data_IF_102888184900
#
_entry.id   IF_102888184900
#
_cell.length_a   1.000
_cell.length_b   1.000
_cell.length_c   1.000
_cell.angle_alpha   90.00
_cell.angle_beta   90.00
_cell.angle_gamma   90.00
#
_symmetry.space_group_name_H-M   'P 1'
#
loop_
_entity.id
_entity.type
_entity.pdbx_description
1 polymer ?
#
# COMPACT_ATOMS: atom_id res chain seq x y z
N UNK A 1 27.88 -9.28 -10.74
CA UNK A 1 27.16 -9.30 -9.32
C UNK A 1 26.44 -8.00 -9.63
N UNK A 2 25.53 -7.64 -9.83
CA UNK A 2 24.76 -6.44 -10.19
C UNK A 2 24.01 -6.28 -8.51
N UNK A 3 23.96 -4.90 -8.09
CA UNK A 3 23.44 -4.99 -6.95
C UNK A 3 22.03 -4.68 -7.24
N UNK A 4 21.04 -6.33 -6.45
CA UNK A 4 20.07 -6.01 -5.71
C UNK A 4 19.74 -5.26 -4.52
N UNK A 5 19.99 -3.66 -4.62
CA UNK A 5 19.42 -3.03 -3.72
C UNK A 5 17.64 -3.58 -3.55
N UNK A 6 17.14 -4.59 -3.00
CA UNK A 6 16.15 -5.06 -2.94
C UNK A 6 15.14 -3.74 -1.97
N UNK A 7 14.24 -3.69 -3.35
CA UNK A 7 13.16 -2.39 -3.24
C UNK A 7 12.03 -2.71 -1.97
N UNK A 8 12.84 -2.70 -0.69
CA UNK A 8 11.68 -3.05 0.66
C UNK A 8 10.35 -2.08 0.32
N UNK A 9 9.62 -2.78 0.44
CA UNK A 9 8.19 -1.63 0.00
C UNK A 9 8.16 -0.61 -0.69
N UNK A 10 7.95 -1.36 -2.01
CA UNK A 10 6.64 -0.54 -2.81
C UNK A 10 5.73 -0.13 -2.95
N UNK A 11 4.78 0.51 -2.59
CA UNK A 11 3.55 0.49 -2.88
C UNK A 11 3.23 0.41 -3.73
N UNK A 12 3.41 -0.78 -5.20
CA UNK A 12 2.61 -0.60 -6.18
C UNK A 12 1.93 -1.98 -6.88
N UNK A 13 0.87 -1.08 -7.57
CA UNK A 13 0.26 -2.27 -8.60
C UNK A 13 0.09 -2.07 -10.22
N UNK A 14 0.01 -3.23 -10.82
CA UNK A 14 -0.01 -3.71 -11.44
C UNK A 14 -1.08 -2.68 -12.52
N UNK A 15 -0.71 -1.95 -13.99
CA UNK A 15 -1.49 -1.45 -14.51
C UNK A 15 -2.89 -1.92 -15.21
N UNK A 16 -2.68 -2.81 -15.26
CA UNK A 16 -4.33 -3.80 -15.87
C UNK A 16 -5.07 -4.09 -14.33
N UNK A 17 -4.81 -3.61 -13.37
CA UNK A 17 -5.61 -3.63 -12.36
C UNK A 17 -6.38 -2.32 -12.40
N UNK A 18 -5.59 -1.36 -12.62
CA UNK A 18 -6.07 0.06 -12.57
C UNK A 18 -7.00 0.17 -14.10
N UNK A 19 -6.76 -0.03 -15.36
CA UNK A 19 -7.14 0.26 -16.69
C UNK A 19 -8.39 -0.51 -16.71
N UNK A 20 -8.48 -1.96 -16.14
CA UNK A 20 -9.27 -2.85 -16.85
C UNK A 20 -10.37 -3.49 -15.15
N UNK A 21 -9.64 -3.62 -14.20
CA UNK A 21 -10.36 -4.05 -13.30
C UNK A 21 -11.02 -3.58 -12.35
N UNK A 22 -10.63 -1.99 -11.91
CA UNK A 22 -11.15 -0.97 -11.22
C UNK A 22 -12.97 -0.96 -11.16
N UNK A 23 -13.20 -1.79 -13.08
CA UNK A 23 -14.43 -0.64 -12.98
C UNK A 23 -15.63 -2.16 -12.11
N UNK A 24 -15.20 -3.34 -11.85
CA UNK A 24 -16.02 -4.08 -11.57
C UNK A 24 -16.16 -4.41 -9.78
N UNK A 25 -15.24 -3.42 -9.30
CA UNK A 25 -14.79 -3.52 -7.70
C UNK A 25 -16.02 -2.71 -7.09
N UNK A 26 -16.12 -3.21 -5.90
CA UNK A 26 -17.27 -2.04 -5.10
C UNK A 26 -16.38 -0.91 -4.33
N UNK A 27 -16.98 0.15 -3.70
CA UNK A 27 -16.16 1.22 -3.20
C UNK A 27 -15.46 0.42 -1.89
N UNK A 28 -16.07 -0.41 -1.63
CA UNK A 28 -15.25 -0.83 -0.20
C UNK A 28 -14.03 -1.82 -0.87
N UNK A 29 -14.00 -2.98 -2.21
CA UNK A 29 -13.30 -3.52 -2.69
C UNK A 29 -12.02 -2.81 -3.22
N UNK A 30 -12.15 -0.94 -3.86
CA UNK A 30 -11.31 -0.77 -3.89
C UNK A 30 -10.42 0.21 -2.84
N UNK A 31 -11.35 0.09 -1.30
CA UNK A 31 -10.63 0.64 -0.47
C UNK A 31 -9.61 -0.28 0.68
N UNK A 32 -10.12 -1.63 0.72
CA UNK A 32 -9.41 -3.05 1.04
C UNK A 32 -8.69 -3.27 -0.06
N UNK A 33 -8.43 -2.91 -1.00
CA UNK A 33 -7.17 -3.26 -2.40
C UNK A 33 -6.38 -2.30 -2.11
N UNK A 34 -6.71 -1.16 -1.72
CA UNK A 34 -5.72 0.25 -1.74
C UNK A 34 -5.13 -0.44 -0.30
N UNK A 35 -5.43 -0.44 0.39
CA UNK A 35 -5.11 -0.61 1.90
C UNK A 35 -3.94 -2.05 2.16
N UNK A 36 -4.09 -3.01 1.62
CA UNK A 36 -3.71 -4.17 1.44
C UNK A 36 -2.21 -3.98 0.39
N UNK A 37 -2.45 -3.22 -0.85
CA UNK A 37 -1.35 -2.73 -1.54
C UNK A 37 -0.21 -2.08 -0.53
N UNK A 38 -1.03 -1.48 0.30
CA UNK A 38 0.38 -0.67 1.44
C UNK A 38 0.90 -1.73 1.76
N UNK A 39 0.90 -2.80 1.89
CA UNK A 39 1.39 -3.46 3.10
C UNK A 39 1.73 -4.76 2.48
N UNK A 40 2.17 -4.72 0.78
CA UNK A 40 2.64 -5.57 0.59
C UNK A 40 4.48 -5.38 -0.21
N UNK A 41 5.10 -6.62 -0.05
CA UNK A 41 6.63 -6.92 -0.34
C UNK A 41 6.90 -6.70 -2.18
N UNK A 42 7.63 -6.82 -2.54
CA UNK A 42 7.92 -6.08 -4.21
C UNK A 42 7.50 -7.37 -4.98
N UNK A 43 7.29 -8.51 -4.34
CA UNK A 43 7.11 -10.26 -4.95
C UNK A 43 5.10 -9.84 -5.06
N UNK A 44 4.73 -8.67 -4.50
CA UNK A 44 2.85 -8.39 -3.97
C UNK A 44 2.75 -9.88 -3.22
N UNK A 45 3.15 -10.43 -1.93
CA UNK A 45 2.78 -10.75 -0.75
C UNK A 45 2.92 -9.75 0.29
N UNK A 46 1.38 -9.78 0.68
CA UNK A 46 1.28 -9.59 2.00
C UNK A 46 0.96 -10.42 2.84
N UNK A 47 1.78 -10.05 4.13
CA UNK A 47 2.02 -11.35 5.14
C UNK A 47 1.19 -10.49 6.65
N UNK A 48 1.01 -11.48 7.62
CA UNK A 48 0.40 -11.47 9.05
C UNK A 48 -0.77 -10.52 8.85
N UNK A 49 -1.80 -10.34 8.22
CA UNK A 49 -2.93 -9.34 8.06
C UNK A 49 -3.72 -9.75 9.41
N UNK A 50 -3.97 -9.22 10.10
CA UNK A 50 -5.31 -9.22 10.80
C UNK A 50 -6.07 -7.98 10.64
N UNK A 51 -7.34 -9.09 10.29
CA UNK A 51 -8.89 -8.33 9.88
C UNK A 51 -9.35 -7.22 10.84
N UNK A 52 -9.34 -7.18 12.32
CA UNK A 52 -9.73 -6.42 12.88
C UNK A 52 -8.62 -4.56 12.98
N UNK A 53 -7.41 -4.81 12.26
CA UNK A 53 -6.92 -3.75 12.24
C UNK A 53 -7.01 -3.40 10.77
N UNK A 54 -7.80 -4.00 9.58
CA UNK A 54 -8.07 -3.66 8.51
C UNK A 54 -9.60 -2.83 8.63
N UNK A 55 -10.46 -3.53 9.69
CA UNK A 55 -12.01 -3.26 9.63
C UNK A 55 -11.71 -1.53 10.15
N UNK A 56 -11.03 -1.83 11.52
CA UNK A 56 -10.83 -0.18 12.23
C UNK A 56 -9.78 0.68 11.31
N UNK A 57 -9.05 0.66 10.55
CA UNK A 57 -8.41 1.64 9.60
C UNK A 57 -9.41 2.19 8.32
N UNK A 58 -10.43 1.35 8.11
CA UNK A 58 -11.30 1.46 6.91
C UNK A 58 -12.57 1.79 7.37
N UNK A 59 -13.01 1.47 9.19
CA UNK A 59 -14.46 2.07 9.29
C UNK A 59 -15.32 1.05 8.85
N UNK A 60 -15.66 -0.29 8.64
CA UNK A 60 -16.29 -0.92 7.69
C UNK A 60 -16.29 -2.01 8.69
N UNK A 61 -17.55 -3.14 8.56
CA UNK A 61 -18.37 -4.04 8.97
C UNK A 61 -17.06 -5.27 8.65
N UNK A 62 -17.11 -6.37 9.90
CA UNK A 62 -16.38 -7.34 9.81
C UNK A 62 -16.99 -8.39 7.90
N UNK A 63 -18.11 -8.34 7.94
CA UNK A 63 -18.78 -8.68 6.57
C UNK A 63 -18.53 -8.23 5.72
N UNK A 64 -18.14 -6.63 5.37
CA UNK A 64 -17.83 -6.23 4.58
C UNK A 64 -16.78 -5.96 3.76
N UNK A 65 -15.62 -6.40 4.84
CA UNK A 65 -14.09 -6.70 4.63
C UNK A 65 -13.76 -8.68 3.88
N UNK A 66 -14.41 -9.48 4.33
CA UNK A 66 -14.38 -10.88 4.03
C UNK A 66 -14.86 -10.76 2.67
N UNK A 67 -16.60 -10.11 2.22
CA UNK A 67 -17.20 -10.32 1.24
C UNK A 67 -15.93 -9.97 0.00
N UNK A 68 -15.47 -8.24 0.57
CA UNK A 68 -14.30 -7.78 -0.42
C UNK A 68 -13.19 -8.46 -0.54
N UNK A 69 -12.49 -9.21 0.33
CA UNK A 69 -11.60 -10.55 -0.18
C UNK A 69 -11.64 -11.12 -0.81
N UNK A 70 -13.00 -11.58 -0.84
CA UNK A 70 -13.80 -12.59 -1.69
C UNK A 70 -13.57 -12.39 -3.41
N UNK A 71 -14.64 -11.55 -3.62
CA UNK A 71 -15.06 -10.61 -4.47
C UNK A 71 -13.34 -10.02 -5.23
N UNK A 72 -12.51 -9.26 -4.42
CA UNK A 72 -11.27 -9.13 -5.45
C UNK A 72 -10.41 -10.70 -5.30
N UNK A 73 -10.43 -11.95 -5.06
CA UNK A 73 -10.27 -13.45 -5.29
C UNK A 73 -11.35 -13.62 -6.23
N UNK A 74 -12.32 -13.15 -6.92
CA UNK A 74 -13.15 -14.17 -7.61
C UNK A 74 -12.98 -12.79 -9.05
N UNK A 75 -12.13 -11.88 -8.87
CA UNK A 75 -11.71 -11.01 -9.76
C UNK A 75 -10.45 -11.60 -10.00
N UNK A 76 -9.45 -12.10 -9.69
CA UNK A 76 -8.32 -12.39 -10.48
C UNK A 76 -7.45 -11.46 -9.58
N UNK A 77 -6.99 -10.87 -8.86
CA UNK A 77 -6.29 -10.08 -8.22
C UNK A 77 -6.06 -10.55 -7.17
N UNK A 78 -6.02 -10.84 -6.39
CA UNK A 78 -5.77 -11.39 -5.19
C UNK A 78 -5.76 -13.08 -4.80
N UNK A 79 -4.99 -13.83 -4.64
CA UNK A 79 -4.57 -14.97 -3.97
C UNK A 79 -4.59 -15.06 -2.40
N UNK A 80 -5.65 -15.29 -1.64
CA UNK A 80 -5.89 -15.37 -0.31
C UNK A 80 -5.64 -16.83 0.32
N UNK A 81 -3.93 -16.91 0.95
CA UNK A 81 -3.74 -18.27 2.22
C UNK A 81 -4.31 -18.33 2.91
N UNK A 82 -5.27 -19.17 2.74
CA UNK A 82 -6.20 -19.79 3.82
C UNK A 82 -5.54 -20.46 5.36
N UNK A 83 -4.45 -20.49 5.18
CA UNK A 83 -3.69 -20.55 6.68
C UNK A 83 -4.16 -22.25 7.49
N UNK A 84 -3.83 -21.93 8.70
CA UNK A 84 -4.07 -22.90 10.01
C UNK A 84 -4.70 -21.68 10.73
N UNK A 85 -4.54 -20.88 10.82
CA UNK A 85 -4.76 -19.62 11.48
C UNK A 85 -5.95 -18.59 11.33
N UNK A 86 -6.92 -18.80 11.63
CA UNK A 86 -8.16 -17.88 11.54
C UNK A 86 -8.04 -16.25 11.35
N UNK A 87 -7.09 -15.69 12.29
CA UNK A 87 -6.89 -14.54 12.81
C UNK A 87 -5.96 -13.98 11.92
N UNK A 88 -4.75 -14.54 11.48
CA UNK A 88 -3.93 -14.07 10.21
C UNK A 88 -3.96 -14.33 9.67
N UNK A 89 -4.13 -13.83 8.02
CA UNK A 89 -4.11 -13.80 6.67
C UNK A 89 -2.77 -13.53 6.04
N UNK A 90 -2.46 -14.44 4.99
CA UNK A 90 -1.67 -14.13 4.21
C UNK A 90 -2.11 -14.31 3.05
N UNK A 91 -1.37 -13.35 1.92
CA UNK A 91 -2.46 -13.45 0.96
C UNK A 91 -1.34 -12.68 -0.40
N UNK A 92 -1.36 -12.83 -1.93
CA UNK A 92 -0.68 -12.49 -2.72
C UNK A 92 -1.45 -11.71 -3.76
N UNK A 93 -1.23 -10.19 -4.51
CA UNK A 93 -1.14 -9.60 -5.30
C UNK A 93 -1.00 -10.64 -6.68
N UNK A 94 -1.47 -11.26 -7.86
CA UNK A 94 -1.67 -11.77 -8.79
C UNK A 94 -0.65 -11.07 -9.75
N UNK A 95 -0.09 -11.45 -10.74
CA UNK A 95 0.96 -10.75 -11.59
C UNK A 95 1.48 -9.77 -10.85
N UNK A 96 1.57 -9.09 -9.79
CA UNK A 96 2.23 -8.28 -9.47
C UNK A 96 4.07 -8.36 -8.88
N UNK A 97 4.51 -8.58 -9.06
CA UNK A 97 5.95 -9.10 -8.95
C UNK A 97 6.54 -7.83 -9.72
N UNK A 98 7.11 -6.91 -9.17
CA UNK A 98 7.80 -5.85 -9.46
C UNK A 98 9.44 -5.75 -9.00
N UNK A 99 9.86 -6.94 -8.51
CA UNK A 99 10.71 -7.07 -7.53
C UNK A 99 12.44 -6.86 -8.71
N UNK A 100 11.87 -6.79 -10.01
CA UNK A 100 13.42 -6.80 -10.90
C UNK A 100 13.10 -5.76 -12.05
N UNK A 101 13.40 -5.29 -12.24
CA UNK A 101 13.88 -3.72 -13.07
C UNK A 101 13.00 -4.09 -14.49
N UNK A 102 13.13 -5.22 -15.02
CA UNK A 102 12.57 -5.68 -16.45
C UNK A 102 11.10 -5.78 -16.33
N UNK A 103 10.74 -6.19 -15.38
CA UNK A 103 9.04 -6.07 -14.95
C UNK A 103 8.60 -4.99 -14.96
N UNK A 104 9.81 -4.07 -13.92
CA UNK A 104 8.73 -2.93 -14.39
C UNK A 104 8.61 -2.02 -15.49
N UNK A 105 10.09 -1.90 -15.93
CA UNK A 105 9.89 -0.93 -17.52
C UNK A 105 8.68 -2.01 -18.28
N UNK A 106 8.62 -3.68 -18.31
CA UNK A 106 7.13 -3.95 -19.46
C UNK A 106 6.04 -3.96 -18.42
N UNK A 107 5.53 -3.34 -17.45
CA UNK A 107 4.08 -3.63 -16.42
C UNK A 107 3.94 -2.58 -16.32
N UNK A 108 4.77 -1.54 -16.09
CA UNK A 108 3.67 0.00 -16.01
C UNK A 108 3.12 0.21 -15.05
N UNK A 109 3.97 -0.43 -13.38
CA UNK A 109 3.02 -0.76 -12.50
C UNK A 109 2.44 0.90 -11.78
N UNK A 110 1.69 0.94 -11.27
CA UNK A 110 1.23 2.22 -10.77
C UNK A 110 1.54 2.80 -9.46
N UNK A 111 2.27 3.65 -8.71
CA UNK A 111 2.48 3.49 -7.44
C UNK A 111 1.07 4.12 -6.47
N UNK A 112 0.90 3.13 -5.56
CA UNK A 112 -0.48 3.86 -4.54
C UNK A 112 0.05 4.80 -3.38
N UNK A 113 1.36 4.62 -3.30
CA UNK A 113 1.56 5.92 -2.20
C UNK A 113 1.17 7.46 -2.29
N UNK A 114 0.00 7.30 -2.18
CA UNK A 114 -0.61 8.75 -2.29
C UNK A 114 -1.19 9.02 -0.94
N UNK A 115 -0.53 9.54 -0.39
CA UNK A 115 -1.80 9.70 1.14
C UNK A 115 -3.07 9.64 0.71
N UNK A 116 -3.54 10.31 -0.08
CA UNK A 116 -4.83 10.89 -0.30
C UNK A 116 -5.78 9.64 -0.44
N UNK A 117 -5.02 8.86 -1.05
CA UNK A 117 -5.41 7.55 -1.35
C UNK A 117 -6.52 6.60 0.11
N UNK A 118 -5.85 7.54 0.97
CA UNK A 118 -6.21 6.61 2.23
C UNK A 118 -6.93 7.61 2.88
N UNK A 119 -7.26 8.66 3.02
CA UNK A 119 -8.11 9.90 3.54
C UNK A 119 -9.69 9.09 3.89
N UNK A 120 -10.38 9.49 4.76
CA UNK A 120 -11.62 9.53 5.04
C UNK A 120 -12.83 10.11 3.89
N UNK A 121 -12.04 11.26 3.11
CA UNK A 121 -12.40 12.26 2.43
C UNK A 121 -12.81 11.07 1.61
N UNK A 122 -11.53 10.67 1.09
CA UNK A 122 -11.01 9.87 -0.53
C UNK A 122 -12.11 8.63 -0.12
N UNK A 123 -12.41 7.88 1.05
CA UNK A 123 -13.01 7.14 1.44
C UNK A 123 -14.62 7.19 1.20
N UNK A 124 -15.25 8.07 1.61
CA UNK A 124 -16.68 8.72 1.19
C UNK A 124 -16.75 9.24 -0.17
N UNK A 125 -15.96 9.15 -1.33
CA UNK A 125 -15.70 9.34 -2.28
C UNK A 125 -17.32 8.25 -3.33
N UNK A 126 -18.41 8.18 -4.12
CA UNK A 126 -18.84 7.33 -4.63
C UNK A 126 -17.60 6.74 -5.32
N UNK A 127 -17.61 5.59 -5.66
CA UNK A 127 -17.58 4.50 -6.56
C UNK A 127 -16.51 5.16 -8.05
N UNK A 128 -17.07 5.47 -8.51
CA UNK A 128 -16.78 5.69 -10.14
C UNK A 128 -15.85 7.40 -10.14
N UNK A 129 -16.22 7.72 -9.08
CA UNK A 129 -15.14 9.27 -8.37
C UNK A 129 -14.07 8.70 -8.17
N UNK A 130 -14.02 7.79 -6.77
CA UNK A 130 -12.85 6.82 -6.93
C UNK A 130 -11.74 6.07 -7.73
N UNK A 131 -12.63 5.70 -8.58
CA UNK A 131 -12.20 4.95 -10.26
C UNK A 131 -11.33 6.34 -10.93
N UNK A 132 -12.68 6.98 -11.22
CA UNK A 132 -11.52 8.32 -11.66
C UNK A 132 -10.66 8.84 -11.28
N UNK A 133 -10.86 9.36 -10.42
CA UNK A 133 -9.28 10.06 -9.49
C UNK A 133 -8.28 9.20 -9.17
N UNK A 134 -8.32 7.62 -9.24
CA UNK A 134 -7.34 6.88 -9.32
C UNK A 134 -6.39 6.80 -10.85
N UNK A 135 -7.15 6.81 -11.84
CA UNK A 135 -7.18 6.50 -13.17
C UNK A 135 -6.45 7.70 -13.60
N UNK A 136 -6.99 9.07 -13.25
CA UNK A 136 -6.16 10.78 -13.43
C UNK A 136 -4.81 10.66 -12.67
N UNK A 137 -4.59 9.91 -11.61
CA UNK A 137 -3.53 10.21 -10.88
C UNK A 137 -2.57 9.51 -11.54
N UNK A 138 -3.12 7.96 -11.80
CA UNK A 138 -2.06 7.22 -12.70
C UNK A 138 -1.55 7.50 -14.17
N UNK A 139 -2.48 8.36 -14.60
CA UNK A 139 -1.67 8.86 -15.58
C UNK A 139 -1.59 10.33 -15.67
N UNK A 140 -1.68 11.09 -14.94
CA UNK A 140 -0.48 12.34 -14.67
C UNK A 140 0.78 12.49 -14.93
N UNK A 141 1.05 13.44 -15.48
CA UNK A 141 2.52 13.41 -16.29
C UNK A 141 3.09 13.78 -14.87
N UNK A 142 3.99 12.26 -14.27
CA UNK A 142 4.48 12.44 -13.18
C UNK A 142 5.76 13.15 -13.20
N UNK A 143 6.44 14.15 -14.70
CA UNK A 143 7.52 15.16 -14.30
C UNK A 143 6.58 16.81 -14.49
N UNK A 144 5.38 16.84 -14.65
CA UNK A 144 5.19 17.94 -14.90
C UNK A 144 4.20 18.56 -13.93
N UNK A 145 3.03 17.47 -13.47
CA UNK A 145 2.20 17.74 -12.25
C UNK A 145 1.21 17.73 -12.52
N UNK A 146 0.51 17.53 -14.12
CA UNK A 146 -0.42 17.88 -14.54
C UNK A 146 -1.10 17.16 -15.61
N UNK A 147 -1.71 17.37 -15.99
CA UNK A 147 -2.47 16.14 -17.49
C UNK A 147 -3.82 17.00 -18.16
N UNK A 148 -3.41 16.99 -19.36
CA UNK A 148 -5.16 17.74 -20.24
C UNK A 148 -5.95 16.77 -20.44
N UNK A 149 -7.17 16.50 -20.27
CA UNK A 149 -8.32 15.70 -20.25
C UNK A 149 -9.68 16.08 -20.93
N UNK A 150 -9.53 15.68 -21.97
CA UNK A 150 -11.05 15.80 -22.85
C UNK A 150 -11.59 15.03 -22.48
N UNK A 151 -13.44 15.41 -23.03
CA UNK A 151 -14.38 14.81 -22.59
C UNK A 151 -14.56 13.14 -23.06
N UNK A 152 -14.07 12.75 -23.97
CA UNK A 152 -14.08 11.30 -24.46
C UNK A 152 -13.28 10.33 -23.00
N UNK A 153 -11.97 10.93 -22.90
CA UNK A 153 -11.52 10.43 -22.02
C UNK A 153 -11.97 10.37 -20.28
N UNK A 154 -12.71 11.56 -19.86
CA UNK A 154 -13.57 11.55 -18.62
C UNK A 154 -14.42 10.85 -18.83
N UNK A 155 -15.22 10.26 -20.06
CA UNK A 155 -16.36 9.44 -19.88
C UNK A 155 -15.57 8.07 -19.75
N UNK A 156 -14.65 7.63 -20.26
CA UNK A 156 -13.14 6.39 -19.67
C UNK A 156 -13.43 6.26 -18.29
N UNK A 157 -12.54 7.40 -18.06
CA UNK A 157 -11.85 6.87 -16.79
C UNK A 157 -13.21 6.86 -15.25
N UNK A 158 -13.97 7.94 -15.63
CA UNK A 158 -15.34 8.00 -14.53
C UNK A 158 -16.31 6.49 -14.78
N UNK A 159 -16.08 5.72 -15.80
CA UNK A 159 -16.90 4.80 -16.15
C UNK A 159 -18.47 5.32 -16.55
N UNK A 160 -18.90 6.27 -17.07
CA UNK A 160 -19.79 6.22 -17.29
C UNK A 160 -20.07 7.43 -18.67
N UNK A 161 -21.18 7.39 -19.57
CA UNK A 161 -21.51 8.65 -20.40
C UNK A 161 -22.29 9.64 -19.85
N UNK A 162 -22.95 9.84 -19.04
CA UNK A 162 -23.73 10.65 -18.45
C UNK A 162 -22.43 12.31 -17.99
N UNK A 163 -22.95 13.00 -18.80
CA UNK A 163 -21.71 14.14 -18.52
C UNK A 163 -22.38 15.02 -17.14
N UNK A 164 -23.18 15.13 -17.08
CA UNK A 164 -23.91 15.66 -15.72
C UNK A 164 -23.11 14.84 -14.53
N UNK A 165 -23.35 13.36 -14.65
CA UNK A 165 -22.68 13.02 -13.45
C UNK A 165 -21.41 13.01 -13.34
N UNK A 166 -20.94 12.70 -14.91
CA UNK A 166 -19.31 13.23 -14.76
C UNK A 166 -18.98 14.52 -13.68
N UNK A 167 -19.42 15.66 -14.23
CA UNK A 167 -19.70 17.10 -13.51
C UNK A 167 -19.42 16.76 -12.05
N UNK A 168 -20.69 16.10 -11.64
CA UNK A 168 -20.72 15.95 -10.04
C UNK A 168 -19.20 15.08 -9.47
N UNK A 169 -19.02 14.08 -9.97
CA UNK A 169 -17.57 13.59 -9.68
C UNK A 169 -16.22 14.51 -9.58
N UNK A 170 -16.38 15.06 -10.52
CA UNK A 170 -15.32 16.27 -10.59
C UNK A 170 -15.41 17.05 -9.92
N UNK A 171 -16.72 17.64 -9.54
CA UNK A 171 -16.38 18.29 -7.64
C UNK A 171 -16.74 17.29 -6.91
N UNK A 172 -16.87 16.25 -6.52
CA UNK A 172 -16.71 15.27 -5.30
C UNK A 172 -14.85 15.38 -5.26
N UNK A 173 -13.94 15.16 -6.40
CA UNK A 173 -12.65 14.99 -6.33
C UNK A 173 -11.63 16.75 -6.33
N UNK A 174 -12.70 17.87 -6.42
CA UNK A 174 -11.63 18.95 -6.41
C UNK A 174 -11.04 19.29 -5.25
N UNK A 175 -11.14 18.59 -4.29
CA UNK A 175 -10.50 18.63 -2.97
C UNK A 175 -9.11 18.11 -3.01
N UNK A 176 -8.90 16.80 -3.65
CA UNK A 176 -7.86 16.59 -4.12
C UNK A 176 -6.95 16.88 -5.62
N UNK A 177 -7.96 17.43 -6.16
CA UNK A 177 -6.84 18.07 -7.24
C UNK A 177 -7.12 19.41 -7.86
N UNK A 178 -6.19 19.95 -7.98
CA UNK A 178 -6.94 21.50 -9.08
C UNK A 178 -6.99 21.22 -10.11
N UNK A 179 -8.78 21.97 -10.78
CA UNK A 179 -9.16 22.10 -12.02
C UNK A 179 -9.49 23.12 -13.15
N UNK A 180 -8.82 22.96 -13.98
CA UNK A 180 -8.67 24.61 -14.72
C UNK A 180 -9.89 24.10 -15.50
N UNK A 181 -10.72 25.05 -16.33
CA UNK A 181 -11.82 24.82 -17.47
C UNK A 181 -10.78 25.34 -18.95
N UNK A 182 -10.27 24.66 -19.68
CA UNK A 182 -10.10 25.16 -21.15
C UNK A 182 -11.06 25.60 -21.74
N UNK A 183 -11.00 26.53 -23.40
CA UNK A 183 -11.80 27.12 -23.98
C UNK A 183 -12.63 26.08 -25.22
N UNK A 184 -11.54 25.27 -25.20
CA UNK A 184 -12.33 23.62 -25.78
C UNK A 184 -12.79 22.87 -25.23
N UNK A 185 -13.55 22.83 -24.12
CA UNK A 185 -14.30 22.15 -23.20
C UNK A 185 -13.45 21.01 -22.45
N UNK A 186 -12.22 21.02 -22.83
CA UNK A 186 -10.97 19.99 -22.08
C UNK A 186 -10.90 20.58 -20.66
N UNK A 187 -10.18 20.02 -20.07
CA UNK A 187 -10.26 20.29 -18.50
C UNK A 187 -8.61 19.84 -18.26
N UNK A 188 -7.85 21.10 -17.43
CA UNK A 188 -6.25 20.98 -17.12
C UNK A 188 -6.36 21.09 -15.72
N UNK A 189 -5.80 19.16 -15.05
CA UNK A 189 -6.03 19.00 -13.42
C UNK A 189 -4.75 19.02 -13.47
N UNK A 190 -4.28 19.69 -12.16
CA UNK A 190 -2.96 19.24 -11.65
C UNK A 190 -3.09 18.82 -10.07
N UNK A 191 -2.62 18.08 -10.00
CA UNK A 191 -2.06 17.10 -8.56
C UNK A 191 -1.58 18.05 -7.30
N UNK A 192 -2.31 17.73 -6.38
CA UNK A 192 -2.47 18.05 -5.13
C UNK A 192 -1.39 17.54 -4.46
N UNK A 193 -0.10 17.43 -4.60
CA UNK A 193 0.72 16.22 -3.86
C UNK A 193 0.79 16.05 -2.29
N UNK A 194 0.71 15.49 -1.66
CA UNK A 194 1.16 15.14 0.04
C UNK A 194 1.33 14.10 -0.31
N UNK A 195 2.73 13.62 -0.06
CA UNK A 195 3.58 12.69 -0.22
C UNK A 195 3.43 12.11 1.60
N UNK A 196 3.02 10.72 1.59
CA UNK A 196 3.60 10.43 3.40
C UNK A 196 4.22 9.52 3.72
N UNK A 197 5.19 10.06 4.32
CA UNK A 197 6.46 8.93 5.06
C UNK A 197 7.56 8.52 4.35
N UNK A 198 7.94 7.64 4.78
CA UNK A 198 9.08 6.39 4.04
C UNK A 198 7.92 4.84 4.00
N UNK A 199 7.99 4.89 2.24
CA UNK A 199 7.29 3.47 2.16
C UNK A 199 7.54 2.24 3.20
N UNK A 200 9.60 2.52 2.80
CA UNK A 200 9.55 0.94 3.90
C UNK A 200 9.60 1.09 5.41
N UNK A 201 9.04 2.45 5.80
CA UNK A 201 9.01 2.37 7.01
C UNK A 201 7.56 1.82 7.60
N UNK A 202 6.97 2.57 6.52
CA UNK A 202 5.33 1.13 6.93
C UNK A 202 5.45 -0.01 6.16
N UNK A 203 5.58 -0.31 5.52
CA UNK A 203 6.38 -1.84 5.60
C UNK A 203 6.66 -2.66 6.71
N UNK A 204 7.77 -2.03 7.20
CA UNK A 204 8.41 -2.34 8.41
C UNK A 204 7.71 -2.60 9.51
N UNK A 205 6.83 -1.71 9.46
CA UNK A 205 6.19 -1.59 10.75
C UNK A 205 4.92 -2.32 10.91
N UNK A 206 4.37 -2.29 9.88
CA UNK A 206 3.35 -4.04 9.73
C UNK A 206 3.74 -4.52 10.10
N UNK A 207 5.12 -5.31 9.17
CA UNK A 207 5.31 -6.77 9.52
C UNK A 207 5.93 -6.86 11.18
N UNK A 208 6.22 -6.43 11.33
CA UNK A 208 6.75 -6.17 12.59
C UNK A 208 5.82 -6.19 13.40
N UNK A 209 5.08 -5.39 13.66
CA UNK A 209 3.84 -5.10 15.02
C UNK A 209 3.45 -6.95 14.94
N UNK A 210 2.60 -6.82 13.47
CA UNK A 210 1.92 -7.92 13.39
C UNK A 210 2.51 -9.08 13.76
N UNK A 211 3.99 -9.63 13.81
CA UNK A 211 4.67 -10.26 14.41
C UNK A 211 4.86 -10.00 16.19
N UNK A 212 4.95 -9.24 16.62
CA UNK A 212 5.02 -8.70 17.69
C UNK A 212 3.50 -9.24 18.28
N UNK A 213 2.63 -8.57 17.88
CA UNK A 213 0.40 -9.14 18.12
C UNK A 213 0.24 -10.51 17.86
N UNK A 214 1.45 -11.13 17.16
CA UNK A 214 1.10 -13.03 17.26
C UNK A 214 1.21 -13.24 18.47
N UNK A 215 2.86 -13.03 18.43
CA UNK A 215 3.59 -13.22 19.59
C UNK A 215 3.01 -12.64 21.14
N UNK A 216 1.65 -12.05 21.44
CA UNK A 216 1.37 -11.60 22.60
C UNK A 216 2.61 -10.68 23.08
N UNK A 217 3.28 -9.92 22.39
CA UNK A 217 3.88 -9.09 23.15
C UNK A 217 3.81 -7.52 23.06
N UNK A 218 3.75 -6.58 24.04
CA UNK A 218 2.79 -5.64 24.22
C UNK A 218 3.98 -4.28 24.29
N UNK A 219 4.30 -2.95 23.40
CA UNK A 219 4.81 -2.76 23.19
C UNK A 219 4.71 -1.29 22.30
N UNK A 220 5.29 0.13 23.01
CA UNK A 220 4.62 1.38 22.03
C UNK A 220 5.20 1.09 20.97
N UNK A 221 4.15 2.15 19.92
CA UNK A 221 4.63 2.51 18.70
C UNK A 221 6.05 2.98 18.11
N UNK A 222 6.50 3.59 19.46
CA UNK A 222 7.76 4.38 19.54
C UNK A 222 8.86 3.40 19.84
N UNK A 223 9.00 2.67 19.99
CA UNK A 223 10.08 1.89 20.68
C UNK A 223 10.26 1.06 19.48
N UNK A 224 8.97 0.35 18.93
CA UNK A 224 9.12 -0.43 17.42
C UNK A 224 9.61 0.28 16.80
N UNK A 225 9.44 1.96 16.45
CA UNK A 225 9.97 2.62 15.24
C UNK A 225 11.72 2.54 15.35
N UNK A 226 11.74 3.00 16.97
CA UNK A 226 12.95 3.43 17.26
C UNK A 226 14.34 1.76 17.05
N UNK A 227 13.77 0.62 17.50
CA UNK A 227 14.34 -0.29 16.89
C UNK A 227 14.37 -0.48 15.45
N UNK A 228 13.16 -0.36 14.48
CA UNK A 228 13.13 -0.52 13.44
C UNK A 228 14.28 0.35 12.35
N UNK A 229 14.35 2.04 13.21
CA UNK A 229 15.65 2.62 12.48
C UNK A 229 16.94 1.99 13.05
N UNK A 230 17.09 1.64 13.84
CA UNK A 230 18.40 1.19 14.49
C UNK A 230 18.84 0.03 13.93
N UNK A 231 17.80 -1.20 13.07
CA UNK A 231 17.72 -2.38 12.48
C UNK A 231 18.37 -1.66 10.98
N UNK A 232 17.45 -0.27 10.64
CA UNK A 232 18.06 -0.12 9.34
C UNK A 232 19.21 0.31 8.87
N UNK A 233 19.77 0.57 9.69
CA UNK A 233 21.79 0.64 9.43
C UNK A 233 22.50 -0.36 9.57
N UNK A 234 21.99 -1.35 9.88
CA UNK A 234 22.09 -3.12 10.04
C UNK A 234 22.05 -3.42 8.50
N UNK A 235 20.80 -3.05 7.98
CA UNK A 235 20.50 -3.84 6.95
C UNK A 235 21.24 -3.02 6.04
N UNK A 236 21.42 -1.15 5.94
CA UNK A 236 22.06 -0.60 4.97
C UNK A 236 23.70 -1.30 4.74
N UNK A 237 24.12 -1.82 5.80
CA UNK A 237 25.44 -2.21 5.75
C UNK A 237 26.01 -3.45 5.47
N UNK A 238 25.16 -4.53 6.03
CA UNK A 238 25.32 -6.05 5.57
C UNK A 238 25.21 -7.04 3.98
N UNK A 239 24.40 -5.72 3.57
CA UNK A 239 23.33 -6.61 2.24
C UNK A 239 22.26 -7.63 2.27
N UNK A 240 21.96 -8.06 3.52
CA UNK A 240 21.27 -8.61 3.87
C UNK A 240 20.07 -8.53 2.93
N UNK A 241 19.97 -9.95 2.50
CA UNK A 241 18.89 -9.79 1.25
C UNK A 241 17.36 -9.56 1.69
N UNK A 242 17.16 -10.70 2.87
CA UNK A 242 15.65 -11.39 3.19
C UNK A 242 15.54 -10.62 4.70
N UNK A 243 14.58 -9.62 4.02
CA UNK A 243 13.92 -8.98 5.32
C UNK A 243 13.06 -9.57 6.19
N UNK A 244 12.46 -11.11 5.73
CA UNK A 244 11.70 -11.66 6.68
C UNK A 244 12.47 -12.50 7.44
N UNK A 245 13.48 -13.15 7.07
CA UNK A 245 14.11 -13.72 7.77
C UNK A 245 15.07 -12.66 9.35
N UNK A 246 15.25 -11.20 8.84
CA UNK A 246 15.60 -10.38 9.80
C UNK A 246 14.35 -10.06 10.80
N UNK A 247 13.14 -9.69 9.98
CA UNK A 247 12.35 -10.01 11.20
C UNK A 247 12.17 -10.56 11.95
N UNK A 248 12.35 -11.65 11.51
CA UNK A 248 12.14 -13.52 12.23
C UNK A 248 13.22 -13.20 13.44
N UNK A 249 14.62 -13.11 13.18
CA UNK A 249 15.61 -12.63 13.72
C UNK A 249 15.40 -11.88 15.05
N UNK A 250 15.04 -10.55 14.50
CA UNK A 250 14.35 -9.56 15.59
C UNK A 250 12.89 -9.47 16.54
N UNK A 251 12.61 -10.62 16.09
CA UNK A 251 11.07 -11.34 16.91
C UNK A 251 11.55 -12.22 17.89
N UNK A 252 12.85 -13.19 17.24
CA UNK A 252 12.99 -13.58 18.08
C UNK A 252 13.90 -13.21 19.41
N UNK A 253 14.76 -12.13 19.19
CA UNK A 253 15.38 -11.38 20.19
C UNK A 253 14.95 -10.98 21.20
N UNK A 254 13.96 -9.78 20.41
CA UNK A 254 12.73 -9.30 21.53
C UNK A 254 11.44 -10.48 22.70
N UNK A 255 11.37 -11.71 21.70
CA UNK A 255 10.83 -12.51 22.38
C UNK A 255 11.63 -12.70 24.06
N UNK A 256 13.09 -13.28 23.12
CA UNK A 256 14.31 -13.81 24.19
C UNK A 256 14.51 -12.91 25.73
N UNK A 257 14.19 -11.26 25.24
CA UNK A 257 14.50 -10.64 26.48
C UNK A 257 13.20 -9.59 26.76
N UNK A 258 12.26 -9.62 26.88
CA UNK A 258 11.03 -9.37 27.14
C UNK A 258 11.06 -8.99 28.46
N UNK A 259 11.61 -9.46 29.54
CA UNK A 259 12.05 -9.65 30.85
C UNK A 259 12.97 -7.91 31.21
N UNK A 260 13.77 -8.08 30.03
CA UNK A 260 14.71 -6.61 29.82
C UNK A 260 13.53 -5.64 29.91
N UNK A 261 13.16 -5.32 29.32
CA UNK A 261 12.05 -4.21 28.40
C UNK A 261 12.91 -4.05 27.21
N UNK A 262 11.98 -3.01 26.69
CA UNK A 262 12.47 -2.54 25.47
C UNK A 262 13.35 -1.45 24.94
N UNK A 263 14.65 -1.49 25.86
CA UNK A 263 15.85 -0.24 26.10
C UNK A 263 16.86 -0.75 25.02
N UNK A 264 16.42 0.16 24.03
CA UNK A 264 17.28 0.49 22.40
C UNK A 264 18.64 -0.14 22.88
N UNK A 265 19.25 0.29 23.72
CA UNK A 265 20.69 0.18 24.22
C UNK A 265 20.93 -1.38 24.22
N UNK A 266 20.12 -1.90 24.73
CA UNK A 266 20.25 -3.60 24.88
C UNK A 266 20.43 -4.54 23.81
N UNK A 267 19.07 -3.56 23.07
CA UNK A 267 19.31 -4.56 21.54
C UNK A 267 20.05 -4.16 20.52
N UNK A 268 21.20 -2.62 20.65
CA UNK A 268 22.22 -2.15 19.73
C UNK A 268 23.52 -3.30 20.45
N UNK A 269 23.50 -3.59 21.68
CA UNK A 269 24.69 -4.28 22.38
C UNK A 269 25.09 -5.12 21.90
N UNK A 270 23.47 -6.42 22.23
CA UNK A 270 23.50 -7.55 21.14
C UNK A 270 23.71 -7.72 19.94
N UNK A 271 22.92 -6.89 19.24
CA UNK A 271 23.63 -6.59 17.83
C UNK A 271 24.60 -6.45 17.28
N UNK A 272 25.30 -5.62 18.03
CA UNK A 272 27.04 -5.42 17.63
C UNK A 272 27.19 -6.54 17.88
N UNK A 273 27.25 -7.31 18.82
CA UNK A 273 28.44 -8.24 19.35
C UNK A 273 27.78 -9.94 18.77
N UNK A 274 26.83 -10.08 18.06
CA UNK A 274 26.16 -10.93 17.38
C UNK A 274 26.33 -10.71 15.86
N UNK A 275 26.31 -9.64 15.34
CA UNK A 275 26.88 -9.32 13.95
C UNK A 275 28.35 -8.35 14.03
N UNK A 276 28.94 -8.65 14.79
CA UNK A 276 30.32 -8.34 14.55
C UNK A 276 30.30 -5.99 14.34
N UNK A 277 30.43 -5.73 15.05
CA UNK A 277 31.01 -4.19 15.01
C UNK A 277 31.39 -3.63 16.53
#
# INVERSE_FOLDING_TARGET
MQRYKKRIGSCKLNRAIIDYKLEALTSIDIDVLLLLGKYQDAFGKVKYIYYKEIIDKLNIHKTSYYRALRHLSEQNIIEVDLGTKETYKDLRFIDNDYSNEYNEKVKNYFNINHHLLYTSEFRNLRKNAKVGLIRIIANMNRYKGFMNIGNGKLKQYFNTSNIYLIRTYIEDIKQFITVKHNDSGSLTLFYKEVREGSIRDLFLSHIFMSKMKINKIVHSLSDIRKLIKTFNIFISREAISDIYYLIEELTKLVIRYQDKGFETKIYNKILNSRYGY
#
